data_IF_055256540511
#
_entry.id   IF_055256540511
#
_cell.length_a   1.000
_cell.length_b   1.000
_cell.length_c   1.000
_cell.angle_alpha   90.00
_cell.angle_beta   90.00
_cell.angle_gamma   90.00
#
_symmetry.space_group_name_H-M   'P 1'
#
loop_
_entity.id
_entity.type
_entity.pdbx_description
1 polymer ?
#
# COMPACT_ATOMS: atom_id res chain seq x y z
N UNK A 1 24.57 -17.70 -2.75
CA UNK A 1 24.25 -16.54 -2.42
C UNK A 1 22.49 -16.43 -2.15
N UNK A 2 22.03 -17.08 -2.90
CA UNK A 2 20.46 -17.10 -2.81
C UNK A 2 20.22 -18.01 -1.92
N UNK A 3 20.66 -19.51 -1.43
CA UNK A 3 20.20 -20.12 -1.03
C UNK A 3 20.31 -20.26 0.91
N UNK A 4 21.38 -19.20 0.72
CA UNK A 4 21.63 -19.18 1.99
C UNK A 4 20.52 -17.48 2.69
N UNK A 5 20.24 -16.69 1.77
CA UNK A 5 18.83 -15.55 1.94
C UNK A 5 17.76 -16.04 2.43
N UNK A 6 17.37 -17.45 1.65
CA UNK A 6 16.41 -18.45 1.55
C UNK A 6 16.18 -18.88 2.70
N UNK A 7 17.11 -19.39 3.35
CA UNK A 7 17.42 -19.94 4.43
C UNK A 7 17.40 -19.23 5.49
N UNK A 8 17.69 -18.14 5.78
CA UNK A 8 17.34 -16.41 6.66
C UNK A 8 16.39 -16.67 6.88
N UNK A 9 15.35 -16.48 5.57
CA UNK A 9 14.00 -16.29 5.21
C UNK A 9 13.05 -17.45 6.34
N UNK A 10 13.82 -18.84 5.71
CA UNK A 10 12.99 -19.58 6.95
C UNK A 10 13.09 -19.72 8.20
N UNK A 11 13.97 -18.67 8.70
CA UNK A 11 14.31 -18.99 10.31
C UNK A 11 12.95 -17.46 10.67
N UNK A 12 12.74 -16.87 9.90
CA UNK A 12 11.55 -15.65 10.16
C UNK A 12 10.29 -15.89 9.86
N UNK A 13 9.68 -16.84 9.38
CA UNK A 13 8.60 -17.04 8.75
C UNK A 13 7.52 -16.97 9.40
N UNK A 14 7.77 -17.51 10.82
CA UNK A 14 6.28 -16.78 11.84
C UNK A 14 6.65 -15.79 12.70
N UNK A 15 7.64 -14.79 12.11
CA UNK A 15 7.81 -13.51 12.31
C UNK A 15 7.61 -12.48 11.47
N UNK A 16 6.75 -11.07 12.16
CA UNK A 16 6.36 -9.96 11.59
C UNK A 16 7.52 -9.28 10.04
N UNK A 17 8.03 -9.92 9.56
CA UNK A 17 8.73 -9.78 8.31
C UNK A 17 8.96 -10.45 6.84
N UNK A 18 8.79 -9.50 6.22
CA UNK A 18 8.67 -9.84 4.56
C UNK A 18 10.16 -9.78 3.78
N UNK A 19 9.97 -10.41 3.68
CA UNK A 19 11.12 -10.43 2.02
C UNK A 19 10.77 -10.15 1.01
N UNK A 20 11.84 -8.89 0.37
CA UNK A 20 11.26 -8.85 -0.98
C UNK A 20 12.36 -8.66 -1.54
N UNK A 21 12.31 -9.39 -3.13
CA UNK A 21 13.72 -9.27 -3.82
C UNK A 21 13.18 -7.93 -4.95
N UNK A 22 14.43 -6.97 -5.21
CA UNK A 22 14.36 -5.82 -5.58
C UNK A 22 15.27 -5.93 -6.85
N UNK A 23 14.81 -5.77 -7.97
CA UNK A 23 15.53 -5.67 -9.56
C UNK A 23 15.35 -4.61 -10.01
N UNK A 24 16.43 -3.61 -10.30
CA UNK A 24 16.49 -2.46 -10.42
C UNK A 24 17.16 -2.21 -11.95
N UNK A 25 16.39 -1.50 -12.84
CA UNK A 25 16.93 -1.50 -14.40
C UNK A 25 17.08 -2.67 -15.59
N UNK A 26 16.66 -3.63 -14.80
CA UNK A 26 16.48 -4.32 -15.79
C UNK A 26 15.45 -4.89 -16.20
N UNK A 27 15.13 -5.08 -17.43
CA UNK A 27 13.79 -5.70 -18.04
C UNK A 27 12.96 -6.69 -17.47
N UNK A 28 11.90 -6.59 -17.05
CA UNK A 28 11.11 -7.85 -16.22
C UNK A 28 11.14 -9.58 -16.81
N UNK A 29 11.02 -9.42 -18.65
CA UNK A 29 11.27 -11.09 -18.65
C UNK A 29 12.63 -11.65 -18.03
N UNK A 30 13.75 -10.32 -18.21
CA UNK A 30 14.81 -11.07 -17.48
C UNK A 30 14.87 -11.36 -16.30
N UNK A 31 14.54 -10.63 -15.62
CA UNK A 31 14.13 -10.57 -14.23
C UNK A 31 13.12 -11.91 -13.64
N UNK A 32 12.25 -12.30 -14.37
CA UNK A 32 11.29 -13.54 -14.52
C UNK A 32 12.38 -14.38 -14.98
N UNK A 33 12.90 -14.53 -15.49
CA UNK A 33 13.99 -15.76 -16.46
C UNK A 33 14.79 -16.33 -15.24
N UNK A 34 15.73 -15.06 -14.42
CA UNK A 34 16.64 -15.31 -13.47
C UNK A 34 16.39 -15.88 -12.18
N UNK A 35 14.81 -15.27 -11.33
CA UNK A 35 14.29 -15.73 -10.52
C UNK A 35 13.55 -17.41 -10.90
N UNK A 36 13.27 -17.89 -11.60
CA UNK A 36 12.93 -18.88 -12.18
C UNK A 36 14.07 -20.11 -12.39
N UNK A 37 15.14 -19.84 -12.62
CA UNK A 37 15.98 -20.47 -13.21
C UNK A 37 16.77 -20.39 -11.52
N UNK A 38 17.18 -19.42 -10.64
CA UNK A 38 18.08 -19.73 -9.05
C UNK A 38 16.74 -20.02 -8.22
N UNK A 39 15.51 -20.71 -8.65
CA UNK A 39 14.77 -20.67 -7.66
C UNK A 39 14.03 -19.90 -6.77
N UNK A 40 14.53 -18.64 -7.09
CA UNK A 40 13.93 -17.47 -6.28
C UNK A 40 12.35 -17.56 -5.49
N UNK A 41 11.86 -18.04 -4.58
CA UNK A 41 10.49 -17.77 -4.21
C UNK A 41 10.14 -16.55 -3.31
N UNK A 42 11.14 -15.25 -3.20
CA UNK A 42 10.58 -14.18 -2.43
C UNK A 42 9.67 -13.53 -3.62
N UNK A 43 8.67 -12.73 -3.36
CA UNK A 43 8.14 -11.64 -4.01
C UNK A 43 9.03 -10.67 -4.44
N UNK A 44 8.51 -10.28 -5.71
CA UNK A 44 10.11 -9.58 -6.76
C UNK A 44 9.26 -8.05 -7.03
N UNK A 45 9.85 -7.38 -7.10
CA UNK A 45 10.07 -5.72 -7.78
C UNK A 45 10.48 -5.60 -8.63
N UNK A 46 9.87 -5.16 -9.89
CA UNK A 46 10.62 -4.84 -11.04
C UNK A 46 10.84 -3.59 -11.87
N UNK A 47 12.08 -3.05 -10.98
CA UNK A 47 12.34 -1.15 -11.10
C UNK A 47 12.68 -0.57 -11.85
N UNK A 48 12.47 -1.19 -13.38
CA UNK A 48 12.87 -1.13 -14.60
C UNK A 48 13.31 0.52 -14.80
N UNK A 49 12.89 1.81 -14.19
CA UNK A 49 12.96 2.93 -14.34
C UNK A 49 14.18 3.62 -13.36
N UNK A 50 14.26 2.28 -11.90
CA UNK A 50 15.20 2.83 -11.18
C UNK A 50 14.65 3.97 -9.94
N UNK A 51 12.67 4.26 -10.31
CA UNK A 51 12.21 4.86 -9.32
C UNK A 51 12.48 4.98 -8.04
N UNK A 52 12.01 3.02 -7.57
CA UNK A 52 12.00 2.96 -6.43
C UNK A 52 13.53 2.71 -5.88
N UNK A 53 14.45 2.35 -6.11
CA UNK A 53 15.96 2.19 -6.21
C UNK A 53 16.32 3.52 -5.75
N UNK A 54 16.19 4.93 -6.60
CA UNK A 54 16.35 6.17 -6.18
C UNK A 54 15.26 6.78 -4.92
N UNK A 55 13.89 6.40 -4.60
CA UNK A 55 13.31 6.16 -3.68
C UNK A 55 13.58 5.73 -2.23
N UNK A 56 14.47 4.92 -2.49
CA UNK A 56 15.02 4.32 -0.94
C UNK A 56 16.22 5.10 -0.55
N UNK A 57 16.92 5.66 -1.84
CA UNK A 57 18.09 6.17 -1.33
C UNK A 57 19.35 5.32 -1.13
N UNK A 58 19.18 4.53 -2.18
CA UNK A 58 19.83 3.09 -2.60
C UNK A 58 20.64 3.17 -3.52
N UNK A 59 22.52 3.21 -3.03
CA UNK A 59 23.54 4.04 -4.40
C UNK A 59 22.78 3.01 -5.38
N UNK A 60 23.56 3.49 -6.93
CA UNK A 60 23.23 2.63 -8.01
C UNK A 60 23.98 0.98 -8.17
N UNK A 61 22.81 0.21 -8.37
CA UNK A 61 22.92 -1.23 -8.17
C UNK A 61 24.30 -1.39 -9.92
N UNK A 62 25.17 -2.24 -9.65
CA UNK A 62 25.88 -2.69 -10.40
C UNK A 62 26.73 -3.93 -9.66
N UNK A 63 27.51 -4.92 -10.77
CA UNK A 63 27.99 -5.84 -10.94
C UNK A 63 28.82 -6.49 -9.65
N UNK A 64 29.51 -4.74 -9.07
CA UNK A 64 30.24 -4.97 -7.87
C UNK A 64 29.55 -4.66 -6.53
N UNK A 65 28.51 -4.83 -6.82
CA UNK A 65 27.41 -4.76 -5.53
C UNK A 65 26.01 -5.01 -5.62
N UNK A 66 25.82 -5.93 -6.45
CA UNK A 66 24.59 -6.92 -6.62
C UNK A 66 23.83 -7.30 -5.87
N UNK A 67 24.52 -7.47 -4.26
CA UNK A 67 23.53 -8.04 -2.93
C UNK A 67 23.84 -6.98 -2.00
N UNK A 68 23.08 -6.02 -2.08
CA UNK A 68 22.46 -4.94 -1.35
C UNK A 68 21.13 -5.46 -0.43
N UNK A 69 21.12 -5.47 0.95
CA UNK A 69 19.92 -5.70 1.92
C UNK A 69 19.94 -4.22 2.24
N UNK A 70 18.40 -3.69 2.23
CA UNK A 70 17.81 -3.26 3.11
C UNK A 70 16.81 -3.77 4.48
N UNK A 71 16.27 -3.37 5.45
CA UNK A 71 16.00 -3.32 6.77
C UNK A 71 14.66 -2.87 6.71
N UNK A 72 13.62 -1.90 6.28
CA UNK A 72 12.59 -1.41 6.61
C UNK A 72 12.09 -1.67 7.87
N UNK A 73 12.58 -1.09 9.00
CA UNK A 73 11.86 -1.16 10.48
C UNK A 73 10.73 -0.23 10.53
N UNK A 74 10.10 -0.84 11.68
CA UNK A 74 8.60 -0.56 11.47
C UNK A 74 8.26 1.12 11.79
N UNK A 75 9.27 1.70 12.55
CA UNK A 75 9.13 3.17 12.00
C UNK A 75 9.69 3.86 10.66
N UNK A 76 9.49 3.08 9.61
CA UNK A 76 9.46 3.52 7.58
C UNK A 76 11.23 3.68 7.87
N UNK A 77 12.65 3.66 8.86
CA UNK A 77 13.55 4.09 8.69
C UNK A 77 14.36 2.89 8.03
N UNK A 78 14.89 3.11 7.18
CA UNK A 78 15.94 2.01 6.02
C UNK A 78 17.12 1.64 7.10
N UNK A 79 17.62 0.77 7.67
CA UNK A 79 18.56 0.24 7.69
C UNK A 79 19.20 -0.55 6.40
N UNK A 80 20.41 -0.24 6.09
CA UNK A 80 21.54 -0.64 5.44
C UNK A 80 22.44 -1.64 6.10
N UNK A 81 22.47 -2.67 5.45
CA UNK A 81 22.95 -4.04 6.03
C UNK A 81 23.74 -5.23 4.48
N UNK A 82 24.21 -6.33 5.01
CA UNK A 82 25.21 -6.91 3.95
C UNK A 82 24.52 -8.09 3.97
N UNK A 83 24.25 -9.14 2.97
CA UNK A 83 23.24 -10.35 3.08
C UNK A 83 24.14 -11.52 4.23
N UNK A 84 25.04 -11.21 4.68
CA UNK A 84 25.90 -11.93 5.90
C UNK A 84 25.65 -11.93 7.45
N UNK A 85 25.07 -9.94 7.09
CA UNK A 85 24.76 -9.65 8.21
C UNK A 85 23.31 -9.71 8.54
N UNK A 86 22.77 -10.22 7.52
CA UNK A 86 20.87 -10.00 7.40
C UNK A 86 20.30 -10.44 8.57
N UNK A 87 20.73 -11.67 8.98
CA UNK A 87 20.44 -12.50 10.37
C UNK A 87 20.13 -11.66 11.64
N UNK A 88 21.60 -11.27 11.57
CA UNK A 88 21.56 -10.77 13.05
C UNK A 88 21.13 -9.00 13.01
N UNK A 89 20.88 -8.79 12.37
CA UNK A 89 20.33 -7.47 11.85
C UNK A 89 18.92 -7.35 11.48
N UNK A 90 18.33 -8.22 11.17
CA UNK A 90 17.19 -8.47 11.65
C UNK A 90 16.18 -9.08 13.09
N UNK A 91 17.20 -9.69 13.75
CA UNK A 91 17.09 -9.89 15.05
C UNK A 91 17.41 -9.01 16.10
N UNK A 92 18.25 -8.03 15.60
CA UNK A 92 18.01 -7.01 16.14
C UNK A 92 16.84 -5.37 16.51
N UNK A 93 16.37 -5.68 15.62
CA UNK A 93 14.81 -5.03 14.96
C UNK A 93 13.67 -5.44 15.19
N UNK A 94 13.69 -7.06 15.56
CA UNK A 94 12.35 -7.56 15.05
C UNK A 94 11.34 -7.65 16.47
N UNK A 95 12.36 -7.32 17.74
CA UNK A 95 11.39 -7.62 18.87
C UNK A 95 10.20 -6.36 18.89
N UNK A 96 10.34 -5.39 18.47
CA UNK A 96 9.24 -4.23 18.50
C UNK A 96 8.29 -4.50 17.43
N UNK A 97 8.26 -5.32 16.44
CA UNK A 97 7.28 -5.68 15.60
C UNK A 97 6.46 -6.55 15.68
N UNK A 98 4.94 -6.65 15.26
CA UNK A 98 3.75 -7.67 15.64
C UNK A 98 3.17 -7.39 14.45
N UNK A 99 2.60 -8.58 13.87
CA UNK A 99 1.53 -8.87 13.26
C UNK A 99 0.44 -7.88 13.61
N UNK A 100 -0.32 -7.60 12.69
CA UNK A 100 -1.70 -6.82 13.21
C UNK A 100 -2.71 -8.23 13.28
N UNK A 101 -2.42 -9.13 12.57
CA UNK A 101 -3.03 -10.70 13.43
C UNK A 101 -1.88 -11.34 13.08
N UNK A 102 -2.37 -12.47 14.18
CA UNK A 102 -1.24 -13.32 14.71
C UNK A 102 -1.45 -14.37 13.97
N UNK A 103 -0.23 -14.63 12.96
CA UNK A 103 -0.38 -16.20 12.02
C UNK A 103 -0.61 -17.58 13.20
N UNK A 104 -0.48 -17.65 14.31
CA UNK A 104 -1.07 -18.82 15.24
C UNK A 104 -2.47 -18.92 14.83
N UNK A 105 -2.74 -20.19 14.73
CA UNK A 105 -4.11 -21.03 14.46
C UNK A 105 -5.05 -20.66 12.77
N UNK A 106 -3.95 -19.72 12.09
CA UNK A 106 -4.36 -19.53 10.56
C UNK A 106 -4.14 -20.91 10.29
N UNK A 107 -4.95 -21.62 9.46
CA UNK A 107 -5.06 -22.52 8.33
C UNK A 107 -4.04 -22.20 7.05
N UNK A 108 -3.17 -23.84 6.77
CA UNK A 108 -2.60 -23.25 5.57
C UNK A 108 -3.57 -22.49 4.12
N UNK A 109 -4.87 -23.05 3.85
CA UNK A 109 -5.79 -22.73 3.03
C UNK A 109 -6.01 -20.74 3.23
N UNK A 110 -5.84 -20.40 4.50
CA UNK A 110 -5.93 -19.07 4.66
C UNK A 110 -4.88 -18.43 4.77
N UNK A 111 -3.72 -18.86 4.60
CA UNK A 111 -2.48 -17.79 4.85
C UNK A 111 -2.70 -16.25 3.43
N UNK A 112 -2.79 -16.97 2.03
CA UNK A 112 -3.23 -15.93 1.04
C UNK A 112 -4.21 -14.44 2.01
N UNK A 113 -4.94 -14.73 2.08
CA UNK A 113 -6.42 -14.43 2.85
C UNK A 113 -6.00 -13.59 4.08
N UNK A 114 -4.80 -13.85 4.94
CA UNK A 114 -4.42 -13.66 5.77
C UNK A 114 -3.14 -12.04 5.54
N UNK A 115 -2.63 -12.78 4.59
CA UNK A 115 -1.85 -11.71 4.11
C UNK A 115 -1.93 -10.41 3.20
N UNK A 116 -3.05 -10.95 2.36
CA UNK A 116 -4.15 -10.03 2.16
C UNK A 116 -4.97 -8.67 3.30
N UNK A 117 -4.99 -10.03 4.40
CA UNK A 117 -5.44 -8.50 5.55
C UNK A 117 -4.88 -7.95 6.21
N UNK A 118 -3.19 -8.36 6.53
CA UNK A 118 -2.40 -7.76 6.75
C UNK A 118 -1.98 -6.60 6.63
N UNK A 119 -1.76 -6.20 4.85
CA UNK A 119 -1.95 -5.45 4.56
C UNK A 119 -2.33 -4.53 3.74
N UNK A 120 -3.67 -4.49 4.66
CA UNK A 120 -5.23 -3.95 4.38
C UNK A 120 -5.47 -4.05 3.05
N UNK A 121 -5.54 -5.10 2.46
CA UNK A 121 -6.06 -5.39 1.18
C UNK A 121 -7.31 -6.04 1.59
N UNK A 122 -8.57 -5.83 2.32
CA UNK A 122 -9.73 -6.60 2.50
C UNK A 122 -10.35 -7.29 1.45
N UNK A 123 -10.52 -6.67 0.50
CA UNK A 123 -11.59 -6.32 -0.62
C UNK A 123 -11.03 -7.72 -1.32
N UNK A 124 -9.60 -8.22 -1.59
CA UNK A 124 -8.95 -9.77 -2.24
C UNK A 124 -9.41 -10.75 -1.12
N UNK A 125 -9.77 -10.32 0.17
CA UNK A 125 -10.12 -11.57 0.98
C UNK A 125 -11.25 -11.74 1.17
N UNK A 126 -12.22 -10.66 1.30
CA UNK A 126 -13.56 -10.95 1.14
C UNK A 126 -14.64 -12.11 0.97
N UNK A 127 -14.26 -12.80 -0.49
CA UNK A 127 -14.82 -13.99 -0.91
C UNK A 127 -14.31 -15.25 -0.03
N UNK A 128 -13.00 -15.16 0.02
CA UNK A 128 -12.14 -16.50 0.48
C UNK A 128 -12.56 -16.43 2.09
N UNK A 129 -12.45 -15.52 2.86
CA UNK A 129 -12.93 -15.76 3.95
C UNK A 129 -14.44 -15.10 4.60
N UNK A 130 -15.59 -15.13 3.35
CA UNK A 130 -16.76 -15.38 3.93
C UNK A 130 -17.41 -16.61 3.32
N UNK A 131 -16.61 -17.69 2.22
CA UNK A 131 -16.81 -19.02 2.27
C UNK A 131 -16.15 -19.72 3.65
N UNK A 132 -15.06 -19.59 3.68
CA UNK A 132 -14.23 -20.22 5.24
C UNK A 132 -14.96 -19.84 6.94
N UNK A 133 -15.52 -18.79 6.61
CA UNK A 133 -16.79 -18.63 7.82
C UNK A 133 -17.69 -19.41 8.15
N UNK A 134 -18.22 -19.95 6.55
CA UNK A 134 -19.22 -20.84 6.61
C UNK A 134 -18.97 -22.47 6.15
N UNK A 135 -17.30 -22.55 6.59
CA UNK A 135 -16.85 -24.12 6.74
C UNK A 135 -17.57 -24.54 7.74
N UNK A 136 -17.76 -26.04 6.92
CA UNK A 136 -18.08 -26.99 8.46
C UNK A 136 -16.51 -27.73 9.25
N UNK A 137 -15.46 -27.17 8.84
CA UNK A 137 -14.11 -27.30 9.27
C UNK A 137 -14.24 -26.62 10.73
N UNK A 138 -13.75 -26.48 11.63
CA UNK A 138 -13.92 -25.84 12.74
C UNK A 138 -12.46 -24.95 12.50
N UNK A 139 -10.96 -25.62 12.46
CA UNK A 139 -9.88 -25.07 11.97
C UNK A 139 -10.24 -23.65 11.12
N UNK A 140 -10.97 -23.91 9.92
CA UNK A 140 -10.66 -23.37 8.91
C UNK A 140 -12.12 -22.04 9.26
N UNK A 141 -13.18 -22.70 9.85
CA UNK A 141 -14.56 -21.63 10.54
C UNK A 141 -13.48 -20.30 11.51
N UNK A 142 -12.74 -21.20 12.34
CA UNK A 142 -12.13 -20.58 13.47
C UNK A 142 -11.25 -19.54 13.00
N UNK A 143 -10.42 -20.04 12.04
CA UNK A 143 -8.96 -18.86 11.29
C UNK A 143 -10.05 -17.80 10.22
N UNK A 144 -10.98 -17.83 9.50
CA UNK A 144 -11.12 -17.12 9.05
C UNK A 144 -12.09 -16.04 9.88
N UNK A 145 -13.13 -16.37 11.16
CA UNK A 145 -13.50 -15.68 11.77
C UNK A 145 -12.31 -14.62 12.70
N UNK A 146 -11.56 -14.90 13.07
CA UNK A 146 -10.26 -14.23 13.46
C UNK A 146 -10.15 -13.16 12.65
N UNK A 147 -9.94 -13.40 10.88
CA UNK A 147 -9.54 -12.11 10.12
C UNK A 147 -10.71 -11.42 9.90
N UNK A 148 -12.00 -12.00 10.06
CA UNK A 148 -13.51 -11.60 9.54
C UNK A 148 -13.39 -10.56 10.82
N UNK A 149 -13.44 -10.90 11.90
CA UNK A 149 -13.02 -9.65 13.24
C UNK A 149 -12.56 -8.61 13.45
N UNK A 150 -11.37 -9.12 12.79
CA UNK A 150 -10.36 -8.25 12.70
C UNK A 150 -10.45 -6.64 11.60
N UNK A 151 -11.17 -7.46 10.64
CA UNK A 151 -11.84 -6.51 9.47
C UNK A 151 -12.96 -5.85 9.85
N UNK A 152 -13.75 -6.39 10.49
CA UNK A 152 -14.87 -5.54 11.07
C UNK A 152 -14.47 -4.77 12.15
N UNK A 153 -13.61 -4.84 12.75
CA UNK A 153 -13.37 -3.68 13.66
C UNK A 153 -12.53 -2.24 13.07
N UNK A 154 -11.78 -2.57 11.90
CA UNK A 154 -11.19 -1.73 10.89
C UNK A 154 -12.32 -1.25 10.16
N UNK A 155 -12.99 -1.58 9.69
CA UNK A 155 -14.13 -1.18 8.80
C UNK A 155 -15.27 -0.03 10.02
N UNK A 156 -15.45 -0.61 11.21
CA UNK A 156 -16.35 -0.12 11.88
C UNK A 156 -15.60 1.12 12.56
N UNK A 157 -14.55 1.16 12.89
CA UNK A 157 -13.63 2.55 13.38
C UNK A 157 -13.84 3.20 12.44
N UNK A 158 -13.61 2.75 10.63
CA UNK A 158 -13.33 4.22 9.57
C UNK A 158 -14.67 4.38 9.01
N UNK A 159 -15.66 3.78 9.23
CA UNK A 159 -16.90 4.19 9.22
C UNK A 159 -17.74 5.45 10.34
N UNK A 160 -16.91 4.99 11.63
CA UNK A 160 -17.70 5.96 13.05
C UNK A 160 -16.91 7.48 12.57
N UNK A 161 -15.69 7.02 12.02
CA UNK A 161 -14.90 8.13 11.82
C UNK A 161 -15.57 9.04 10.76
N UNK A 162 -16.12 8.42 9.96
CA UNK A 162 -16.52 9.32 8.84
C UNK A 162 -17.84 9.84 9.24
N UNK A 163 -18.95 9.13 9.66
CA UNK A 163 -20.00 9.30 10.54
C UNK A 163 -19.31 11.12 11.43
N UNK A 164 -18.54 10.98 12.10
CA UNK A 164 -18.76 11.75 13.19
C UNK A 164 -18.12 13.20 12.37
N UNK A 165 -17.06 13.35 11.16
CA UNK A 165 -16.80 13.94 9.75
C UNK A 165 -18.38 14.57 9.38
N UNK A 166 -19.29 14.21 9.19
CA UNK A 166 -20.67 14.17 8.84
C UNK A 166 -21.32 15.42 9.80
N UNK A 167 -20.88 14.59 11.19
CA UNK A 167 -21.73 15.38 11.92
C UNK A 167 -21.05 16.88 12.42
N UNK A 168 -19.88 16.68 12.49
CA UNK A 168 -18.78 17.91 12.38
C UNK A 168 -19.08 19.24 11.45
N UNK A 169 -19.78 18.77 9.97
CA UNK A 169 -20.23 19.55 9.32
C UNK A 169 -18.89 19.48 8.06
N UNK A 170 -17.35 18.09 8.76
CA UNK A 170 -16.65 18.07 7.70
C UNK A 170 -16.75 17.63 6.23
N UNK A 171 -17.86 18.02 5.22
CA UNK A 171 -18.59 16.75 4.63
C UNK A 171 -17.46 16.57 3.81
N UNK A 172 -16.29 16.90 2.64
CA UNK A 172 -15.05 16.04 2.28
C UNK A 172 -14.74 15.16 2.81
N UNK A 173 -14.39 15.09 4.41
CA UNK A 173 -13.99 14.23 4.95
C UNK A 173 -15.03 13.20 5.41
N UNK A 174 -16.19 12.94 5.57
CA UNK A 174 -17.16 12.15 5.73
C UNK A 174 -17.06 11.51 3.68
N UNK A 175 -17.05 12.31 2.87
CA UNK A 175 -17.07 11.99 1.63
C UNK A 175 -16.13 10.68 1.51
N UNK A 176 -14.81 11.43 1.78
CA UNK A 176 -13.65 10.57 1.28
C UNK A 176 -13.72 9.53 2.44
N UNK A 177 -14.04 9.14 3.74
CA UNK A 177 -14.09 8.37 4.76
C UNK A 177 -15.29 7.15 4.31
N UNK A 178 -16.17 7.54 3.93
CA UNK A 178 -17.03 6.70 2.96
C UNK A 178 -17.26 5.85 2.11
N UNK A 179 -16.46 6.71 0.81
CA UNK A 179 -16.26 5.92 -0.44
C UNK A 179 -14.99 5.15 -0.36
N UNK A 180 -13.93 5.89 0.31
CA UNK A 180 -12.46 4.91 1.26
C UNK A 180 -13.17 3.44 1.43
N UNK A 181 -14.12 3.46 2.10
CA UNK A 181 -14.74 2.67 2.87
C UNK A 181 -15.54 1.45 2.34
N UNK A 182 -16.20 2.11 0.97
CA UNK A 182 -17.15 1.07 0.10
C UNK A 182 -15.87 0.59 -0.92
N UNK A 183 -14.83 1.31 -1.38
CA UNK A 183 -13.89 0.39 -2.05
C UNK A 183 -13.41 -0.73 -0.98
N UNK A 184 -12.34 -0.44 -0.31
CA UNK A 184 -11.76 -0.89 0.55
C UNK A 184 -12.41 -2.24 1.51
N UNK A 185 -13.04 -1.98 1.71
CA UNK A 185 -14.21 -3.32 2.07
C UNK A 185 -15.11 -3.90 1.38
N UNK A 186 -14.91 -3.67 0.00
CA UNK A 186 -15.77 -4.53 -0.99
C UNK A 186 -15.99 -5.45 -0.40
N UNK A 187 -17.37 -6.46 -0.65
CA UNK A 187 -17.45 -8.20 -0.65
C UNK A 187 -17.57 -7.97 0.81
N UNK A 188 -17.28 -7.19 1.75
CA UNK A 188 -18.34 -7.49 3.55
C UNK A 188 -19.55 -6.79 3.78
N UNK A 189 -20.22 -7.13 4.83
CA UNK A 189 -21.51 -6.33 4.92
C UNK A 189 -21.76 -4.65 5.65
N UNK A 190 -21.32 -3.79 4.51
CA UNK A 190 -21.25 -2.69 5.12
C UNK A 190 -22.54 -2.29 5.43
N UNK A 191 -23.05 -1.29 6.16
CA UNK A 191 -23.96 -0.48 6.70
C UNK A 191 -25.11 -0.25 4.89
N UNK A 192 -26.03 -0.22 5.38
CA UNK A 192 -27.30 -0.47 4.01
C UNK A 192 -26.91 0.77 3.18
N UNK A 193 -27.14 2.04 4.10
CA UNK A 193 -26.62 3.26 3.72
C UNK A 193 -25.89 4.20 3.26
N UNK A 194 -24.99 3.41 3.16
CA UNK A 194 -23.59 3.60 2.45
C UNK A 194 -23.34 4.73 1.66
N UNK A 195 -24.14 3.80 0.71
CA UNK A 195 -24.14 4.05 -0.94
C UNK A 195 -25.22 5.36 -1.46
N UNK A 196 -26.62 5.61 -0.42
CA UNK A 196 -26.99 6.87 -0.38
C UNK A 196 -26.09 7.91 0.09
N UNK A 197 -25.39 8.04 0.93
CA UNK A 197 -24.74 8.44 1.81
C UNK A 197 -23.75 9.22 0.86
N UNK A 198 -22.63 8.11 0.62
CA UNK A 198 -21.74 8.47 -0.43
C UNK A 198 -22.75 9.74 -1.56
N UNK A 199 -23.50 9.35 -2.14
CA UNK A 199 -24.68 9.88 -3.60
C UNK A 199 -24.62 11.21 -2.76
N UNK A 200 -25.62 11.60 -1.62
CA UNK A 200 -26.15 12.57 -0.85
C UNK A 200 -24.84 13.35 -0.79
N UNK A 201 -23.28 12.97 -0.18
CA UNK A 201 -22.19 13.93 0.07
C UNK A 201 -22.21 14.53 -1.05
N UNK A 202 -22.11 13.12 -2.06
CA UNK A 202 -21.12 14.28 -3.73
C UNK A 202 -22.47 15.50 -4.09
N UNK A 203 -23.30 14.99 -3.44
CA UNK A 203 -24.12 16.27 -3.46
C UNK A 203 -23.37 17.85 -3.19
N UNK A 204 -22.96 17.83 -2.32
CA UNK A 204 -22.32 19.14 -1.37
C UNK A 204 -21.52 19.81 -2.73
N UNK A 205 -21.71 21.27 -2.11
CA UNK A 205 -20.73 22.42 -3.07
C UNK A 205 -19.30 21.88 -2.79
N UNK A 206 -18.60 22.00 -1.52
CA UNK A 206 -17.32 21.30 -1.31
C UNK A 206 -16.80 20.06 -1.35
N UNK A 207 -17.73 18.72 -1.67
CA UNK A 207 -17.43 17.96 -1.94
C UNK A 207 -17.27 17.55 -3.51
N UNK A 208 -18.08 18.55 -4.65
CA UNK A 208 -18.15 18.68 -5.97
C UNK A 208 -16.59 19.70 -6.33
N UNK A 209 -16.38 20.38 -5.47
CA UNK A 209 -15.32 20.96 -5.34
C UNK A 209 -13.96 20.84 -5.46
N UNK A 210 -14.04 19.39 -4.60
CA UNK A 210 -12.58 18.58 -4.19
C UNK A 210 -12.47 17.85 -5.09
N UNK A 211 -13.68 16.99 -5.60
CA UNK A 211 -13.42 15.93 -6.58
C UNK A 211 -13.33 16.52 -7.83
N UNK A 212 -13.87 17.60 -8.15
CA UNK A 212 -12.92 18.09 -9.47
C UNK A 212 -11.31 19.08 -9.29
N UNK A 213 -11.26 19.07 -8.22
CA UNK A 213 -9.43 19.76 -7.91
C UNK A 213 -8.83 18.26 -7.78
N UNK A 214 -9.22 17.15 -7.37
CA UNK A 214 -8.53 15.74 -7.52
C UNK A 214 -8.20 15.09 -9.13
N UNK A 215 -9.32 15.29 -10.11
CA UNK A 215 -9.12 15.25 -11.16
C UNK A 215 -8.02 15.89 -12.14
N UNK A 216 -8.46 17.17 -12.02
CA UNK A 216 -7.05 18.22 -12.32
C UNK A 216 -5.82 17.48 -11.57
N UNK A 217 -6.17 17.46 -10.53
CA UNK A 217 -4.50 16.86 -10.44
C UNK A 217 -3.80 15.70 -10.57
N UNK A 218 -4.90 14.74 -10.61
CA UNK A 218 -4.63 13.26 -11.34
C UNK A 218 -4.32 13.36 -12.33
N UNK A 219 -4.87 14.76 -14.06
CA UNK A 219 -4.31 14.43 -15.20
C UNK A 219 -3.26 15.35 -15.13
N UNK A 220 -2.81 16.29 -13.89
CA UNK A 220 -1.88 17.12 -14.21
C UNK A 220 -0.78 16.12 -13.68
N UNK A 221 -0.39 15.41 -12.99
CA UNK A 221 0.39 14.31 -12.74
C UNK A 221 0.83 13.15 -13.75
N UNK A 222 -0.30 12.61 -14.07
CA UNK A 222 -0.10 11.96 -15.49
C UNK A 222 0.90 12.85 -16.33
N UNK A 223 0.55 13.97 -16.56
CA UNK A 223 1.68 14.83 -17.57
C UNK A 223 2.80 15.37 -17.30
N UNK A 224 2.86 15.53 -15.73
CA UNK A 224 4.24 16.15 -15.29
C UNK A 224 5.02 14.41 -15.50
N UNK A 225 4.25 13.37 -15.12
CA UNK A 225 5.62 12.45 -15.11
C UNK A 225 5.68 11.77 -17.03
N UNK A 226 5.20 12.36 -17.96
CA UNK A 226 5.21 12.25 -19.40
C UNK A 226 6.65 12.13 -19.90
N UNK A 227 6.32 11.55 -21.07
CA UNK A 227 7.85 11.48 -21.60
C UNK A 227 8.69 12.61 -22.59
N UNK A 228 7.66 13.90 -22.82
CA UNK A 228 8.22 14.48 -23.27
C UNK A 228 8.15 15.90 -22.30
N UNK A 229 9.08 16.64 -22.75
CA UNK A 229 9.22 18.28 -22.21
C UNK A 229 8.58 19.21 -21.90
N UNK A 230 7.68 19.06 -23.21
CA UNK A 230 6.26 19.73 -23.36
C UNK A 230 5.03 19.32 -22.40
N UNK A 231 4.91 17.77 -22.05
CA UNK A 231 4.22 17.40 -21.47
C UNK A 231 4.49 17.89 -19.66
N UNK A 232 5.79 17.69 -19.35
CA UNK A 232 5.86 17.93 -18.22
C UNK A 232 6.06 19.39 -17.68
N UNK A 233 6.05 20.36 -18.56
CA UNK A 233 5.62 21.98 -18.50
C UNK A 233 4.20 21.90 -18.60
N UNK A 234 3.39 21.33 -19.27
CA UNK A 234 1.66 21.52 -19.47
C UNK A 234 1.66 20.95 -18.03
N UNK A 235 1.93 19.81 -17.49
CA UNK A 235 1.62 18.96 -15.72
C UNK A 235 1.79 20.48 -14.85
N UNK A 236 2.97 20.97 -15.30
CA UNK A 236 3.21 21.81 -14.07
C UNK A 236 2.47 22.72 -14.27
N UNK A 237 2.32 23.69 -15.49
CA UNK A 237 1.15 24.62 -15.53
C UNK A 237 -0.15 24.36 -14.67
N UNK A 238 -0.46 23.22 -14.77
CA UNK A 238 -1.76 22.80 -14.75
C UNK A 238 -1.76 22.28 -12.76
N UNK A 239 -0.82 22.36 -12.30
CA UNK A 239 -0.86 22.20 -11.12
C UNK A 239 -0.61 23.58 -10.59
N UNK A 240 0.06 24.71 -11.07
CA UNK A 240 -0.09 26.06 -10.76
C UNK A 240 -1.36 26.85 -10.84
N UNK A 241 -1.81 26.41 -11.82
CA UNK A 241 -3.44 26.82 -12.03
C UNK A 241 -4.60 26.21 -10.81
N UNK A 242 -4.15 24.84 -10.77
CA UNK A 242 -4.99 24.35 -9.60
C UNK A 242 -4.74 24.98 -7.96
N UNK A 243 -3.47 25.80 -7.69
CA UNK A 243 -3.29 26.16 -6.67
C UNK A 243 -3.90 27.59 -6.61
N UNK A 244 -3.84 28.25 -7.75
CA UNK A 244 -4.38 29.49 -8.12
C UNK A 244 -5.94 29.96 -7.62
N UNK A 245 -6.74 28.69 -8.69
CA UNK A 245 -8.17 28.89 -8.89
C UNK A 245 -9.22 27.90 -7.32
N UNK A 246 -8.05 26.83 -6.92
CA UNK A 246 -9.01 25.99 -5.58
C UNK A 246 -7.78 25.98 -4.43
N UNK A 247 -7.36 26.60 -4.01
CA UNK A 247 -6.63 27.06 -2.81
C UNK A 247 -6.83 26.49 -1.91
N UNK A 248 -7.82 26.11 -1.32
CA UNK A 248 -8.57 25.79 -0.25
C UNK A 248 -8.56 24.35 -0.22
N UNK A 249 -8.52 23.47 -1.12
CA UNK A 249 -8.68 22.24 -1.59
C UNK A 249 -7.41 21.60 -1.34
N UNK A 250 -8.21 20.34 -0.94
CA UNK A 250 -6.77 19.33 -0.40
C UNK A 250 -5.64 19.19 -1.99
N UNK A 251 -6.97 18.82 -3.16
CA UNK A 251 -5.71 18.68 -4.36
C UNK A 251 -5.12 20.15 -4.16
N UNK A 252 -4.88 20.97 -3.83
CA UNK A 252 -4.13 21.79 -3.99
C UNK A 252 -3.16 22.05 -3.13
N UNK A 253 -3.51 21.94 -2.07
CA UNK A 253 -2.00 21.37 -1.03
C UNK A 253 -1.80 20.60 -1.43
N UNK A 254 -1.82 19.49 -1.99
CA UNK A 254 -0.89 18.08 -2.22
C UNK A 254 -0.08 18.75 -3.67
N UNK A 255 -0.89 19.75 -4.42
CA UNK A 255 -0.25 20.15 -5.51
C UNK A 255 1.06 20.86 -5.17
N UNK A 256 1.18 21.74 -4.35
CA UNK A 256 1.98 22.74 -3.77
C UNK A 256 3.31 21.62 -3.05
N UNK A 257 2.94 21.16 -2.35
CA UNK A 257 3.89 19.61 -1.98
C UNK A 257 4.67 18.97 -2.82
N UNK A 258 3.78 18.44 -4.32
CA UNK A 258 4.75 18.32 -5.24
C UNK A 258 5.55 19.14 -6.24
N UNK A 259 5.09 20.12 -6.46
CA UNK A 259 6.01 21.48 -6.64
C UNK A 259 7.25 21.27 -5.66
N UNK A 260 7.01 21.82 -5.04
CA UNK A 260 8.30 21.72 -4.03
C UNK A 260 8.84 20.75 -4.03
N UNK A 261 8.51 19.61 -4.01
CA UNK A 261 9.46 18.31 -4.02
C UNK A 261 10.13 18.02 -5.31
N UNK A 262 9.97 18.15 -6.52
CA UNK A 262 10.42 18.75 -7.85
C UNK A 262 11.73 19.84 -7.79
N UNK A 263 12.48 20.35 -6.62
CA UNK A 263 12.81 21.80 -6.93
C UNK A 263 12.92 22.75 -8.19
N UNK A 264 11.43 22.84 -8.55
CA UNK A 264 11.56 23.95 -9.48
C UNK A 264 10.94 24.89 -8.96
N UNK A 265 11.44 25.95 -9.83
CA UNK A 265 10.99 27.34 -8.79
C UNK A 265 9.46 27.70 -8.96
#
# INVERSE_FOLDING_TARGET
>A
MWPGLQAVARKFQDKPVLFLAVNSGTPRLQLQSYLRKNRVSWPAIADTDRSFERGCGVPPISLKNIYQVRIMKPDGKLLSTSPTRMEQSLSGVIGAAKWNVDPEGIPATLKTAWFHVEFGNFAMAANVLKKAGNSRKADTKQGAQKLLDYVGEKMNKQIEAARTAETDGKMWEAYRGYSDAAIRYKGYELPKDIVATINKLKGNADVKKEVLALKILAAAKRKLYGKTISARKSGYRALERLIDQQSETQAAQEAQQLIKSLGMP
#
